data_IF_460458129559
#
_entry.id   IF_460458129559
#
_cell.length_a   1.000
_cell.length_b   1.000
_cell.length_c   1.000
_cell.angle_alpha   90.00
_cell.angle_beta   90.00
_cell.angle_gamma   90.00
#
_symmetry.space_group_name_H-M   'P 1'
#
loop_
_entity.id
_entity.type
_entity.pdbx_description
1 polymer ?
#
# COMPACT_ATOMS: atom_id res chain seq x y z
N UNK A 1 6.99 26.61 -11.60
CA UNK A 1 5.94 26.20 -11.41
C UNK A 1 5.57 25.09 -11.87
N UNK A 2 5.70 24.34 -11.25
CA UNK A 2 5.87 22.82 -12.14
C UNK A 2 4.57 22.02 -11.45
N UNK A 3 4.40 21.87 -13.08
CA UNK A 3 2.87 21.30 -13.17
C UNK A 3 3.46 19.74 -12.96
N UNK A 4 3.10 18.79 -12.20
CA UNK A 4 3.31 17.47 -11.65
C UNK A 4 2.33 17.05 -12.02
N UNK A 5 1.75 16.55 -12.80
CA UNK A 5 0.42 14.88 -13.52
C UNK A 5 1.26 14.13 -12.91
N UNK A 6 1.90 14.04 -12.02
CA UNK A 6 2.57 12.65 -11.78
C UNK A 6 1.40 11.90 -11.43
N UNK A 7 0.82 11.10 -11.84
CA UNK A 7 0.11 9.38 -11.70
C UNK A 7 1.69 8.90 -11.20
N UNK A 8 1.61 8.63 -10.09
CA UNK A 8 2.16 7.35 -9.76
C UNK A 8 2.16 6.26 -10.39
N UNK A 9 2.72 5.63 -11.37
CA UNK A 9 2.29 4.82 -12.57
C UNK A 9 2.39 3.15 -11.24
N UNK A 10 3.33 3.02 -10.60
CA UNK A 10 3.80 2.40 -9.53
C UNK A 10 4.63 2.83 -8.55
N UNK A 11 4.38 2.27 -7.21
CA UNK A 11 5.43 2.35 -5.97
C UNK A 11 5.75 0.79 -5.82
N UNK A 12 6.97 0.69 -5.65
CA UNK A 12 8.00 -0.78 -5.23
C UNK A 12 8.60 0.03 -4.10
N UNK A 13 8.06 -1.17 -2.88
CA UNK A 13 8.51 -1.01 -1.61
C UNK A 13 8.64 -2.33 -0.48
N UNK A 14 9.31 -2.71 -0.06
CA UNK A 14 8.94 -3.45 0.80
C UNK A 14 8.49 -3.51 2.22
N UNK A 15 7.26 -3.99 2.63
CA UNK A 15 6.40 -3.78 3.70
C UNK A 15 7.24 -3.96 5.38
N UNK A 16 7.09 -2.56 5.69
CA UNK A 16 7.77 -2.37 6.75
C UNK A 16 6.64 -2.53 8.22
N UNK A 17 5.57 -2.47 7.98
CA UNK A 17 4.63 -2.53 9.19
C UNK A 17 3.41 -2.95 8.48
N UNK A 18 2.59 -3.59 8.76
CA UNK A 18 1.15 -4.12 8.57
C UNK A 18 0.14 -4.41 9.68
N UNK A 19 -1.05 -4.29 9.92
CA UNK A 19 -2.04 -4.84 10.85
C UNK A 19 -2.75 -5.96 10.42
N UNK A 20 -3.45 -6.57 11.30
CA UNK A 20 -4.44 -7.40 11.18
C UNK A 20 -5.17 -7.54 10.44
N UNK A 21 -5.67 -7.91 9.28
CA UNK A 21 -7.07 -7.85 8.37
C UNK A 21 -8.15 -7.45 9.37
N UNK A 22 -9.16 -6.56 8.92
CA UNK A 22 -10.50 -6.53 9.66
C UNK A 22 -11.33 -6.25 8.70
N UNK A 23 -12.49 -6.45 8.63
CA UNK A 23 -13.86 -6.61 8.00
C UNK A 23 -14.77 -4.47 8.49
N UNK A 24 -14.41 -4.30 7.09
CA UNK A 24 -15.00 -2.75 7.20
C UNK A 24 -16.00 -3.00 5.71
N UNK A 25 -17.79 -2.37 6.51
CA UNK A 25 -18.68 -2.60 5.16
C UNK A 25 -18.86 -3.59 4.89
N UNK A 26 -18.65 -5.06 5.16
CA UNK A 26 -18.80 -6.32 4.79
C UNK A 26 -17.15 -6.83 3.87
N UNK A 27 -16.31 -5.84 3.97
CA UNK A 27 -15.23 -6.52 2.88
C UNK A 27 -13.83 -6.30 3.96
N UNK A 28 -12.97 -7.34 3.56
CA UNK A 28 -11.91 -7.41 4.29
C UNK A 28 -11.09 -6.60 3.82
N UNK A 29 -10.06 -5.65 4.83
CA UNK A 29 -8.89 -4.99 4.11
C UNK A 29 -8.22 -5.09 5.50
N UNK A 30 -6.96 -4.68 4.58
CA UNK A 30 -5.60 -4.76 5.82
C UNK A 30 -4.96 -2.86 5.29
N UNK A 31 -4.18 -2.42 6.29
CA UNK A 31 -3.17 -1.36 6.15
C UNK A 31 -2.09 -1.79 6.22
N UNK A 32 -0.93 -1.59 5.37
CA UNK A 32 0.39 -2.01 5.17
C UNK A 32 1.09 -0.37 5.36
N UNK A 33 2.19 -0.84 5.22
CA UNK A 33 3.37 0.69 5.38
C UNK A 33 4.53 0.08 4.30
N UNK A 34 4.84 0.79 3.12
CA UNK A 34 5.64 0.20 2.40
C UNK A 34 6.94 1.22 2.27
N UNK A 35 7.94 0.88 2.54
CA UNK A 35 9.30 1.71 2.59
C UNK A 35 10.28 1.22 0.57
N UNK A 36 10.50 2.49 0.06
CA UNK A 36 11.49 2.41 -0.77
C UNK A 36 12.68 2.22 -0.62
N UNK A 37 13.46 2.15 -1.95
CA UNK A 37 15.21 2.38 -1.31
C UNK A 37 15.69 4.08 -0.87
N UNK A 38 15.17 4.94 -0.90
CA UNK A 38 14.79 6.37 -0.91
C UNK A 38 14.31 6.40 0.56
N UNK A 39 14.12 5.40 1.30
CA UNK A 39 13.36 5.75 2.26
C UNK A 39 12.01 6.43 2.52
N UNK A 40 10.92 6.53 1.32
CA UNK A 40 10.07 7.26 1.22
C UNK A 40 9.12 6.06 1.63
N UNK A 41 8.09 6.79 2.11
CA UNK A 41 7.26 5.66 2.62
C UNK A 41 5.48 5.91 2.05
N UNK A 42 5.09 4.53 2.33
CA UNK A 42 3.79 5.24 1.18
C UNK A 42 2.76 3.94 2.20
N UNK A 43 1.30 4.40 2.57
CA UNK A 43 0.46 3.86 3.36
C UNK A 43 -0.52 3.66 2.18
N UNK A 44 -0.82 1.99 2.51
CA UNK A 44 -1.90 1.59 1.34
C UNK A 44 -2.42 0.83 2.05
N UNK A 45 -4.50 1.18 2.20
CA UNK A 45 -4.87 0.27 1.89
C UNK A 45 -5.38 -0.83 1.02
N UNK A 46 -5.12 -2.08 1.48
CA UNK A 46 -5.44 -2.98 0.43
C UNK A 46 -6.79 -3.90 0.88
N UNK A 47 -8.13 -4.28 -0.06
CA UNK A 47 -9.37 -4.61 -0.02
C UNK A 47 -9.23 -6.20 -0.57
N UNK A 48 -10.45 -7.16 0.08
CA UNK A 48 -10.91 -8.18 -0.53
C UNK A 48 -9.59 -8.79 -0.84
N UNK A 49 -9.45 -9.87 -2.27
CA UNK A 49 -8.57 -10.59 -2.48
C UNK A 49 -7.09 -9.80 -1.99
N UNK A 50 -7.21 -8.96 -2.06
CA UNK A 50 -5.47 -8.56 -2.47
C UNK A 50 -5.03 -8.04 -0.87
N UNK A 51 -5.77 -8.30 0.56
CA UNK A 51 -5.83 -8.15 1.88
C UNK A 51 -5.63 -9.63 2.01
N UNK A 52 -5.91 -10.42 1.40
CA UNK A 52 -6.15 -12.02 1.78
C UNK A 52 -4.39 -12.70 1.34
N UNK A 53 -4.17 -11.90 0.09
CA UNK A 53 -3.13 -12.50 -0.41
C UNK A 53 -1.72 -12.20 -0.08
N UNK A 54 -1.59 -11.02 0.27
CA UNK A 54 -0.83 -9.95 0.92
C UNK A 54 -0.29 -10.55 2.46
N UNK A 55 -2.05 -10.35 3.04
CA UNK A 55 -1.69 -11.43 4.97
C UNK A 55 -1.04 -12.58 4.58
N UNK A 56 -1.69 -13.27 3.75
CA UNK A 56 -0.86 -14.68 3.84
C UNK A 56 0.70 -15.14 3.40
N UNK A 57 1.11 -14.08 2.44
CA UNK A 57 2.48 -14.13 2.19
C UNK A 57 3.29 -13.64 3.78
N UNK A 58 2.84 -12.31 4.07
CA UNK A 58 3.26 -12.21 5.48
C UNK A 58 3.48 -13.00 6.49
N UNK A 59 2.39 -13.71 6.45
CA UNK A 59 2.24 -14.72 7.76
C UNK A 59 3.22 -16.09 7.13
N UNK A 60 2.97 -16.24 5.92
CA UNK A 60 4.03 -17.71 5.76
C UNK A 60 5.68 -17.80 5.43
N UNK A 61 5.89 -16.73 5.54
CA UNK A 61 7.53 -16.13 5.41
C UNK A 61 7.85 -14.88 6.23
N UNK A 62 7.90 -15.12 7.74
CA UNK A 62 8.01 -14.12 8.63
C UNK A 62 9.23 -13.49 9.06
N UNK A 63 10.25 -14.53 8.18
CA UNK A 63 11.63 -14.26 8.82
C UNK A 63 12.52 -13.19 7.09
N UNK A 64 11.36 -12.98 6.11
CA UNK A 64 11.94 -12.58 4.80
C UNK A 64 11.13 -11.35 4.67
N UNK A 65 11.88 -10.23 4.07
CA UNK A 65 11.08 -9.21 4.20
C UNK A 65 10.22 -9.31 2.37
N UNK A 66 8.65 -9.17 2.56
CA UNK A 66 8.23 -9.21 1.15
C UNK A 66 8.12 -7.79 0.57
N UNK A 67 8.58 -7.17 -0.96
CA UNK A 67 8.53 -7.12 -1.36
C UNK A 67 7.25 -6.61 -2.26
N UNK A 68 6.64 -5.49 -2.87
CA UNK A 68 4.97 -5.14 -3.59
C UNK A 68 5.50 -3.94 -4.28
N UNK A 69 5.28 -4.42 -5.32
CA UNK A 69 5.13 -3.61 -6.68
C UNK A 69 3.32 -3.07 -6.27
N UNK A 70 3.14 -2.15 -6.29
CA UNK A 70 1.40 -1.13 -6.07
C UNK A 70 1.53 -0.69 -7.13
N UNK A 71 0.20 -1.11 -7.97
CA UNK A 71 0.18 -0.44 -9.04
C UNK A 71 -1.47 0.17 -9.19
N UNK A 72 -1.63 1.31 -10.45
CA UNK A 72 -3.33 1.51 -10.15
C UNK A 72 -4.07 2.08 -8.69
N UNK A 73 -3.27 2.58 -7.60
CA UNK A 73 -3.98 2.82 -6.40
C UNK A 73 -4.67 4.17 -6.34
N UNK A 74 -5.76 4.06 -6.05
CA UNK A 74 -6.82 5.25 -5.78
C UNK A 74 -5.82 6.22 -4.72
N UNK A 75 -5.12 7.11 -5.23
CA UNK A 75 -4.33 8.07 -4.41
C UNK A 75 -5.25 8.60 -3.46
N UNK A 76 -5.66 8.68 -2.10
CA UNK A 76 -6.56 9.35 -1.67
C UNK A 76 -5.69 10.95 -0.90
N UNK A 77 -4.37 10.83 -0.57
CA UNK A 77 -3.61 11.87 0.02
C UNK A 77 -2.15 11.61 -0.80
N UNK A 78 -1.42 11.99 -1.47
CA UNK A 78 0.28 12.06 -1.50
C UNK A 78 0.54 13.02 -0.95
N UNK A 79 1.37 13.31 -0.61
CA UNK A 79 1.71 15.01 0.22
C UNK A 79 1.01 15.75 0.52
N UNK A 80 0.45 15.98 1.46
CA UNK A 80 -0.48 17.08 2.06
C UNK A 80 -1.20 17.72 1.14
N UNK A 81 -1.90 17.01 -0.39
CA UNK A 81 -2.29 17.61 -1.21
C UNK A 81 -3.57 16.44 -1.47
N UNK A 82 -5.01 16.87 -1.44
CA UNK A 82 -6.38 16.02 -1.83
C UNK A 82 -6.11 16.48 -3.14
N UNK A 83 -6.13 14.48 -3.54
CA UNK A 83 -6.57 14.08 -5.16
C UNK A 83 -7.63 14.06 -5.07
N UNK A 84 -9.17 14.83 -5.58
CA UNK A 84 -10.09 14.76 -5.63
C UNK A 84 -10.04 13.98 -7.39
N UNK A 85 -10.60 13.32 -8.04
CA UNK A 85 -11.62 12.47 -7.76
C UNK A 85 -11.97 11.37 -7.43
#
# INVERSE_FOLDING_TARGET
MINIHSFISYFLGHILSYNDPIIDNGKKRISIELEDERADRLKVTLWDEHADRVYNMMTKNPDYPVVLIVQYVKCKKYYCKYIGF
#
